data_IF_158096522154
#
_entry.id   IF_158096522154
#
_cell.length_a   1.000
_cell.length_b   1.000
_cell.length_c   1.000
_cell.angle_alpha   90.00
_cell.angle_beta   90.00
_cell.angle_gamma   90.00
#
_symmetry.space_group_name_H-M   'P 1'
#
loop_
_entity.id
_entity.type
_entity.pdbx_description
1 polymer ?
#
# COMPACT_ATOMS: atom_id res chain seq x y z
N UNK A 1 35.58 -1.48 -2.43
CA UNK A 1 34.90 -0.61 -1.42
C UNK A 1 33.53 0.06 -1.92
N UNK A 2 32.58 -0.92 -1.00
CA UNK A 2 30.89 -0.48 -1.24
C UNK A 2 30.68 0.14 -1.19
N UNK A 3 30.42 1.33 -2.26
CA UNK A 3 29.69 3.06 -2.04
C UNK A 3 28.08 3.02 -1.51
N UNK A 4 28.27 3.85 -0.56
CA UNK A 4 27.22 3.47 0.43
C UNK A 4 26.14 4.60 -0.26
N UNK A 5 24.37 3.55 0.14
CA UNK A 5 23.84 3.64 -1.29
C UNK A 5 23.16 4.89 -0.86
N UNK A 6 23.28 6.30 -1.99
CA UNK A 6 22.37 7.15 -1.89
C UNK A 6 21.44 7.05 -1.60
N UNK A 7 20.39 7.29 -1.08
CA UNK A 7 18.85 7.62 -0.37
C UNK A 7 18.09 8.79 -1.12
N UNK A 8 17.29 8.49 -1.35
CA UNK A 8 16.06 9.66 -2.02
C UNK A 8 15.89 10.35 -0.28
N UNK A 9 15.65 12.05 -0.90
CA UNK A 9 15.42 12.61 0.24
C UNK A 9 13.64 12.79 0.44
N UNK A 10 13.04 13.32 1.39
CA UNK A 10 11.83 13.05 1.40
C UNK A 10 10.98 14.19 0.28
N UNK A 11 11.54 15.19 0.29
CA UNK A 11 11.37 15.95 -1.02
C UNK A 11 11.90 15.64 -2.47
N UNK A 12 12.33 14.55 -2.67
CA UNK A 12 12.36 13.96 -3.93
C UNK A 12 11.32 12.78 -4.36
N UNK A 13 11.17 12.22 -3.11
CA UNK A 13 9.93 11.31 -2.44
C UNK A 13 9.16 11.69 -3.22
N UNK A 14 8.39 13.33 -2.39
CA UNK A 14 7.33 13.69 -2.93
C UNK A 14 7.18 13.84 -4.03
N UNK A 15 8.04 14.85 -5.00
CA UNK A 15 8.44 15.09 -6.10
C UNK A 15 7.95 13.63 -7.54
N UNK A 16 8.83 12.97 -6.92
CA UNK A 16 8.37 11.49 -7.91
C UNK A 16 6.91 11.03 -7.80
N UNK A 17 6.25 10.80 -6.41
CA UNK A 17 5.04 10.57 -6.31
C UNK A 17 3.88 11.34 -6.87
N UNK A 18 4.66 12.73 -6.91
CA UNK A 18 3.40 13.62 -7.60
C UNK A 18 3.55 13.17 -9.18
N UNK A 19 4.68 12.94 -9.84
CA UNK A 19 4.76 13.18 -10.88
C UNK A 19 4.24 11.10 -11.45
N UNK A 20 4.56 10.27 -10.90
CA UNK A 20 3.78 9.37 -11.31
C UNK A 20 2.59 8.85 -10.63
N UNK A 21 1.87 10.01 -10.31
CA UNK A 21 0.30 10.25 -9.89
C UNK A 21 0.18 9.07 -8.72
N UNK A 22 0.70 8.71 -7.53
CA UNK A 22 0.63 7.66 -6.72
C UNK A 22 0.32 6.39 -7.55
N UNK A 23 1.28 6.18 -8.75
CA UNK A 23 0.69 5.03 -9.78
C UNK A 23 2.27 3.65 -9.40
N UNK A 24 2.05 2.83 -9.05
CA UNK A 24 3.64 2.11 -9.36
C UNK A 24 3.63 1.87 -10.98
N UNK A 25 5.12 2.28 -11.39
CA UNK A 25 5.73 1.96 -13.08
C UNK A 25 5.51 0.37 -13.14
N UNK A 26 5.61 -0.42 -11.95
CA UNK A 26 5.93 -1.77 -12.52
C UNK A 26 4.39 -2.87 -12.84
N UNK A 27 2.85 -1.50 -12.09
CA UNK A 27 2.21 -2.66 -11.91
C UNK A 27 1.11 -1.36 -11.97
N UNK A 28 1.05 -0.55 -12.25
CA UNK A 28 0.03 0.27 -12.56
C UNK A 28 -1.11 0.29 -10.98
N UNK A 29 -0.63 -0.47 -9.98
CA UNK A 29 -1.48 -0.31 -8.82
C UNK A 29 -1.96 1.05 -8.22
N UNK A 30 -2.41 1.54 -7.63
CA UNK A 30 -2.72 2.76 -6.57
C UNK A 30 -1.90 2.69 -5.37
N UNK A 31 -1.25 3.73 -4.71
CA UNK A 31 -0.61 4.09 -3.77
C UNK A 31 -0.63 5.00 -3.29
N UNK A 32 -2.11 5.84 -3.75
CA UNK A 32 -3.05 6.89 -2.94
C UNK A 32 -3.72 5.94 -1.91
N UNK A 33 -3.55 5.48 -0.54
CA UNK A 33 -4.13 5.19 0.30
C UNK A 33 -5.53 5.49 0.48
N UNK A 34 -6.18 6.60 0.40
CA UNK A 34 -7.54 7.52 0.74
C UNK A 34 -8.61 6.62 -0.67
N UNK A 35 -7.75 5.76 -1.33
CA UNK A 35 -8.80 5.05 -2.12
C UNK A 35 -8.91 3.56 -1.89
N UNK A 36 -8.16 2.89 -0.90
CA UNK A 36 -8.34 1.73 -0.61
C UNK A 36 -8.06 1.98 0.87
N UNK A 37 -8.07 2.32 1.87
CA UNK A 37 -8.32 3.03 3.23
C UNK A 37 -8.04 1.93 4.20
N UNK A 38 -8.46 0.74 4.23
CA UNK A 38 -8.70 -0.77 5.24
C UNK A 38 -7.58 -1.97 4.57
N UNK A 39 -6.60 -1.87 3.12
CA UNK A 39 -6.25 -2.91 2.84
C UNK A 39 -5.10 -3.30 3.89
N UNK A 40 -5.51 -5.35 4.56
CA UNK A 40 -4.45 -5.27 4.78
C UNK A 40 -2.90 -5.83 4.11
N UNK A 41 -1.54 -5.80 4.68
CA UNK A 41 -0.57 -5.89 3.64
C UNK A 41 0.15 -4.69 2.65
N UNK A 42 -0.74 -3.93 2.90
CA UNK A 42 0.10 -2.36 2.35
C UNK A 42 0.94 -2.36 1.54
N UNK A 43 0.22 -1.93 0.17
CA UNK A 43 1.32 -1.51 -1.07
C UNK A 43 1.88 0.11 -0.90
N UNK A 44 2.66 0.07 0.36
CA UNK A 44 3.11 1.34 0.65
C UNK A 44 3.94 1.88 -0.63
N UNK A 45 3.79 3.36 -0.74
CA UNK A 45 4.46 3.69 -1.68
C UNK A 45 6.03 3.70 -1.25
N UNK A 46 7.11 3.43 -2.25
CA UNK A 46 8.60 3.18 -2.15
C UNK A 46 8.87 4.13 -3.48
N UNK A 47 10.15 4.39 -3.38
CA UNK A 47 10.95 5.11 -4.28
C UNK A 47 12.04 4.12 -4.57
N UNK A 48 11.95 3.83 -6.46
CA UNK A 48 13.19 2.97 -6.34
C UNK A 48 13.94 3.45 -7.13
N UNK A 49 14.96 3.10 -7.44
CA UNK A 49 15.97 3.61 -8.42
C UNK A 49 15.56 3.02 -10.21
N UNK A 50 15.27 3.45 -11.01
CA UNK A 50 15.50 3.02 -12.47
C UNK A 50 16.90 2.35 -12.89
N UNK A 51 17.67 3.28 -12.66
CA UNK A 51 19.11 2.60 -12.68
C UNK A 51 19.55 2.27 -11.38
N UNK A 52 19.88 1.24 -10.52
CA UNK A 52 20.46 0.86 -9.24
C UNK A 52 21.52 1.47 -8.95
N UNK A 53 21.37 1.58 -7.92
CA UNK A 53 22.61 2.66 -6.83
C UNK A 53 24.03 2.13 -7.43
N UNK A 54 23.89 0.47 -6.61
CA UNK A 54 25.13 -0.10 -7.48
C UNK A 54 25.39 -0.17 -8.81
N UNK A 55 24.83 0.11 -9.67
CA UNK A 55 25.48 0.10 -10.66
C UNK A 55 25.33 2.15 -11.49
N UNK A 56 25.49 2.45 -10.22
CA UNK A 56 26.09 4.33 -10.79
C UNK A 56 25.03 4.99 -10.83
N UNK A 57 23.72 4.47 -10.41
CA UNK A 57 22.26 4.90 -10.38
C UNK A 57 22.49 6.28 -9.46
N UNK A 58 22.42 7.59 -9.51
CA UNK A 58 22.04 8.64 -8.59
C UNK A 58 20.82 8.61 -7.79
N UNK A 59 20.68 9.24 -6.64
CA UNK A 59 19.12 9.79 -6.26
C UNK A 59 18.94 11.15 -6.52
N UNK A 60 18.01 11.27 -8.25
CA UNK A 60 17.48 11.88 -8.52
C UNK A 60 16.47 11.82 -9.35
N UNK A 61 15.51 12.93 -9.16
CA UNK A 61 13.83 12.67 -9.33
C UNK A 61 13.81 12.01 -10.58
N UNK A 62 14.90 12.36 -11.74
CA UNK A 62 14.93 11.36 -12.90
C UNK A 62 15.00 10.23 -12.98
N UNK A 63 15.76 9.76 -11.86
CA UNK A 63 16.17 8.04 -11.82
C UNK A 63 15.80 7.25 -10.40
N UNK A 64 14.09 8.25 -10.23
CA UNK A 64 13.40 7.59 -9.62
C UNK A 64 12.06 7.18 -9.81
N UNK A 65 11.84 6.30 -9.34
CA UNK A 65 10.24 5.98 -9.97
C UNK A 65 9.40 5.55 -8.80
N UNK A 66 8.29 5.79 -8.52
CA UNK A 66 7.46 4.99 -7.60
C UNK A 66 6.75 3.90 -8.19
N UNK A 67 6.76 2.88 -6.93
CA UNK A 67 6.67 1.28 -7.00
C UNK A 67 6.13 1.08 -5.36
N UNK A 68 4.96 0.23 -5.79
CA UNK A 68 4.85 -0.57 -4.70
C UNK A 68 6.03 -1.14 -3.85
N UNK A 69 5.72 -1.45 -2.60
CA UNK A 69 6.86 -2.16 -2.05
C UNK A 69 6.68 -3.78 -2.21
N UNK A 70 5.78 -4.33 -2.56
CA UNK A 70 5.74 -5.48 -3.22
C UNK A 70 6.17 -5.82 -4.29
N UNK A 71 6.26 -5.09 -5.54
CA UNK A 71 6.65 -5.19 -7.03
C UNK A 71 8.34 -4.37 -6.81
N UNK A 72 8.67 -3.76 -5.74
CA UNK A 72 9.67 -3.66 -5.39
C UNK A 72 10.58 -4.71 -4.88
N UNK A 73 10.08 -5.71 -3.71
CA UNK A 73 10.59 -6.61 -2.98
C UNK A 73 10.76 -7.41 -4.40
N UNK A 74 10.15 -8.20 -5.00
CA UNK A 74 9.88 -8.41 -6.40
C UNK A 74 11.41 -8.30 -7.26
N UNK A 75 11.35 -7.53 -7.72
CA UNK A 75 12.47 -6.89 -8.39
C UNK A 75 13.73 -7.10 -7.60
N UNK A 76 13.70 -6.72 -6.65
CA UNK A 76 15.08 -7.29 -5.61
C UNK A 76 15.71 -8.59 -5.59
N UNK A 77 14.47 -9.89 -6.29
CA UNK A 77 14.54 -11.02 -6.81
C UNK A 77 15.08 -11.01 -7.93
N UNK A 78 14.97 -10.34 -9.06
CA UNK A 78 15.06 -10.12 -10.44
C UNK A 78 15.46 -8.90 -10.97
N UNK A 79 16.58 -8.84 -11.09
CA UNK A 79 17.18 -7.55 -11.41
C UNK A 79 17.54 -7.24 -12.73
N UNK A 80 16.96 -8.06 -13.73
CA UNK A 80 16.47 -8.46 -15.31
C UNK A 80 14.73 -7.57 -15.65
N UNK A 81 14.01 -7.52 -14.28
CA UNK A 81 12.79 -6.96 -15.22
C UNK A 81 12.69 -5.29 -14.52
N UNK A 82 13.07 -4.78 -15.79
CA UNK A 82 13.15 -3.19 -15.61
C UNK A 82 12.06 -2.64 -16.47
N UNK A 83 10.88 -3.41 -16.82
CA UNK A 83 9.68 -3.54 -17.33
C UNK A 83 8.74 -2.52 -16.69
N UNK A 84 8.72 -1.02 -17.45
CA UNK A 84 7.77 -0.18 -16.88
C UNK A 84 6.17 -0.71 -17.63
N UNK A 85 5.52 -0.58 -16.86
CA UNK A 85 3.93 -0.65 -17.68
C UNK A 85 3.72 1.21 -17.40
N UNK A 86 3.70 1.72 -16.62
CA UNK A 86 3.35 3.13 -16.23
C UNK A 86 4.47 4.03 -15.90
N UNK A 87 4.98 5.28 -17.01
CA UNK A 87 6.40 6.31 -16.64
C UNK A 87 5.14 7.58 -16.60
N UNK A 88 5.38 8.65 -15.24
CA UNK A 88 5.28 9.65 -15.01
C UNK A 88 3.58 9.69 -14.78
N UNK A 89 3.16 8.31 -14.52
CA UNK A 89 1.41 8.15 -14.44
C UNK A 89 0.53 8.23 -15.39
N UNK A 90 1.85 7.45 -16.64
CA UNK A 90 0.86 7.54 -18.14
C UNK A 90 1.34 5.40 -18.44
N UNK A 91 0.50 4.95 -18.86
CA UNK A 91 0.36 3.85 -19.13
C UNK A 91 1.71 3.71 -20.49
N UNK A 92 2.59 3.05 -20.79
CA UNK A 92 3.42 3.02 -21.84
C UNK A 92 2.73 2.20 -22.82
N UNK A 93 3.54 1.83 -24.21
CA UNK A 93 3.45 1.10 -25.13
C UNK A 93 2.89 -0.37 -24.53
N UNK A 94 4.30 -0.41 -23.70
CA UNK A 94 3.96 -2.24 -23.24
C UNK A 94 3.01 -2.31 -22.63
N UNK A 95 2.54 -1.06 -21.74
CA UNK A 95 1.29 -1.92 -20.99
C UNK A 95 0.06 -1.86 -22.17
N UNK A 96 -0.61 -1.96 -22.97
CA UNK A 96 -1.16 -1.85 -23.79
C UNK A 96 -1.09 -2.67 -25.22
N UNK A 97 0.16 -3.38 -24.91
CA UNK A 97 0.62 -4.47 -25.46
C UNK A 97 0.12 -6.02 -25.08
N UNK A 98 0.23 -5.49 -23.65
CA UNK A 98 0.07 -6.87 -22.85
C UNK A 98 -1.41 -6.83 -22.11
N UNK A 99 -1.81 -5.58 -22.14
CA UNK A 99 -3.21 -5.33 -21.25
C UNK A 99 -4.29 -4.76 -22.29
N UNK A 100 -4.28 -4.79 -23.13
CA UNK A 100 -4.69 -3.52 -24.26
C UNK A 100 -5.63 -2.25 -23.51
N UNK A 101 -6.68 -1.66 -23.85
CA UNK A 101 -7.36 -0.03 -23.06
C UNK A 101 -7.09 -0.88 -21.93
N UNK A 102 -6.80 0.72 -21.22
CA UNK A 102 -7.10 0.83 -19.76
C UNK A 102 -7.85 1.18 -19.17
N UNK A 103 -8.39 -0.09 -18.24
CA UNK A 103 -9.65 0.27 -17.34
C UNK A 103 -10.39 1.40 -17.05
N UNK A 104 -11.55 1.82 -17.30
CA UNK A 104 -12.41 3.16 -17.29
C UNK A 104 -11.74 3.51 -15.70
N UNK A 105 -11.96 3.00 -14.62
CA UNK A 105 -11.44 3.48 -13.17
C UNK A 105 -9.96 4.25 -13.05
N UNK A 106 -9.27 2.84 -13.46
CA UNK A 106 -7.88 3.31 -14.03
C UNK A 106 -7.51 4.76 -14.30
N UNK A 107 -8.04 5.19 -15.61
CA UNK A 107 -8.14 6.16 -16.70
C UNK A 107 -8.88 7.64 -15.58
N UNK A 108 -9.59 7.50 -15.16
CA UNK A 108 -10.26 8.20 -14.16
C UNK A 108 -9.51 8.33 -12.74
N UNK A 109 -8.91 7.77 -12.06
CA UNK A 109 -8.24 7.63 -10.95
C UNK A 109 -6.52 8.54 -11.60
N UNK A 110 -6.09 7.87 -12.81
CA UNK A 110 -5.21 8.87 -13.42
C UNK A 110 -5.02 10.21 -14.09
N UNK A 111 -6.77 10.68 -13.95
CA UNK A 111 -6.86 12.45 -14.32
C UNK A 111 -6.93 13.12 -12.78
N UNK A 112 -7.97 12.51 -12.42
CA UNK A 112 -8.07 12.73 -10.29
C UNK A 112 -6.70 12.73 -10.28
N UNK A 113 -5.55 12.28 -10.07
CA UNK A 113 -4.28 12.03 -9.34
C UNK A 113 -3.41 13.17 -9.73
N UNK A 114 -3.82 13.55 -11.39
CA UNK A 114 -2.54 14.71 -11.69
C UNK A 114 -2.81 15.87 -11.08
N UNK A 115 -3.72 16.19 -10.06
CA UNK A 115 -3.80 17.96 -9.52
C UNK A 115 -2.88 17.41 -7.90
N UNK A 116 -2.27 15.84 -7.90
CA UNK A 116 -1.47 15.50 -7.00
C UNK A 116 -0.44 16.98 -6.50
N UNK A 117 -0.38 17.59 -5.67
CA UNK A 117 0.99 18.19 -4.65
C UNK A 117 1.97 17.59 -3.99
N UNK A 118 2.79 18.54 -3.45
CA UNK A 118 4.30 17.53 -2.59
C UNK A 118 3.55 17.03 -1.65
N UNK A 119 2.83 18.47 -0.93
CA UNK A 119 2.15 18.43 0.51
C UNK A 119 1.45 16.67 0.55
N UNK A 120 0.67 16.28 -0.02
CA UNK A 120 -0.06 15.13 -0.13
C UNK A 120 1.20 13.93 -0.22
N UNK A 121 1.80 13.83 -0.78
CA UNK A 121 2.87 12.52 -0.49
C UNK A 121 2.83 12.97 1.07
N UNK A 122 3.17 13.74 2.00
CA UNK A 122 3.23 13.52 3.47
C UNK A 122 2.24 13.36 4.03
N UNK A 123 1.05 13.44 3.52
CA UNK A 123 -0.06 12.89 4.17
C UNK A 123 -0.86 11.35 4.08
N UNK A 124 -0.34 11.24 2.68
CA UNK A 124 -0.05 9.56 2.35
C UNK A 124 1.06 8.95 2.88
N UNK A 125 2.18 9.06 3.28
CA UNK A 125 3.12 8.88 4.37
C UNK A 125 2.60 8.74 5.68
N UNK A 126 2.02 10.18 6.08
CA UNK A 126 1.30 9.82 7.58
C UNK A 126 0.06 8.39 7.47
N UNK A 127 -0.61 8.48 6.92
CA UNK A 127 -1.48 7.33 6.34
C UNK A 127 -0.64 5.87 6.40
N UNK A 128 0.37 5.76 5.62
CA UNK A 128 0.98 4.34 5.52
C UNK A 128 1.92 4.22 6.71
N UNK A 129 2.50 5.18 7.47
CA UNK A 129 2.99 5.23 9.42
C UNK A 129 1.68 4.45 10.17
N UNK A 130 0.60 5.12 10.01
CA UNK A 130 -0.52 4.40 10.77
C UNK A 130 -0.44 3.39 10.21
N UNK A 131 -0.97 2.59 9.32
CA UNK A 131 -1.24 1.23 8.88
C UNK A 131 -0.05 0.28 9.46
N UNK A 132 1.09 0.68 9.44
CA UNK A 132 2.31 0.09 9.92
C UNK A 132 2.25 0.19 11.32
N UNK A 133 1.62 0.77 11.78
CA UNK A 133 1.65 0.91 13.73
C UNK A 133 0.81 -0.35 13.89
N UNK A 134 -0.86 0.00 12.77
CA UNK A 134 -1.75 -1.00 13.17
C UNK A 134 -1.67 -2.15 12.52
N UNK A 135 -0.36 -2.72 11.68
CA UNK A 135 -0.17 -3.85 11.84
C UNK A 135 0.73 -4.72 12.60
N UNK A 136 1.07 -3.54 12.78
CA UNK A 136 2.46 -3.92 14.02
C UNK A 136 1.83 -4.20 15.25
N UNK A 137 1.29 -3.52 16.20
CA UNK A 137 -0.66 -3.38 17.03
C UNK A 137 -0.86 -4.98 16.67
N UNK A 138 -1.79 -5.49 15.68
CA UNK A 138 -2.93 -6.84 15.45
C UNK A 138 -1.28 -8.07 15.76
N UNK A 139 -0.74 -8.02 14.89
CA UNK A 139 0.44 -8.91 14.73
C UNK A 139 1.13 -9.37 16.41
N UNK A 140 1.58 -8.11 17.05
CA UNK A 140 1.58 -8.37 18.26
C UNK A 140 0.67 -9.00 19.34
N UNK A 141 -0.82 -8.27 19.38
CA UNK A 141 -1.77 -8.84 19.77
C UNK A 141 -2.18 -10.37 19.71
N UNK A 142 -2.21 -10.81 18.00
CA UNK A 142 -2.51 -12.29 17.79
C UNK A 142 -0.99 -13.11 17.80
N UNK A 143 0.02 -12.90 17.56
CA UNK A 143 0.97 -13.83 17.77
C UNK A 143 2.54 -13.91 18.74
N UNK A 144 1.91 -12.54 19.68
CA UNK A 144 3.26 -12.19 20.73
C UNK A 144 4.48 -11.88 19.83
N UNK A 145 4.65 -11.00 19.04
CA UNK A 145 5.82 -10.58 18.45
C UNK A 145 6.54 -9.43 19.08
N UNK A 146 7.90 -9.41 19.69
CA UNK A 146 8.55 -8.65 19.83
C UNK A 146 9.32 -7.39 18.84
N UNK A 147 8.47 -7.02 17.96
CA UNK A 147 8.98 -6.26 16.76
C UNK A 147 10.22 -4.97 17.54
N UNK A 148 11.41 -4.45 17.34
CA UNK A 148 12.37 -3.46 18.05
C UNK A 148 11.41 -2.06 17.71
N UNK A 149 10.94 -1.85 17.12
CA UNK A 149 9.69 -0.46 16.90
C UNK A 149 8.76 -1.13 16.71
N UNK A 150 8.04 -0.54 17.46
CA UNK A 150 6.36 -1.10 18.25
C UNK A 150 5.51 -0.17 17.43
N UNK A 151 4.03 -0.30 17.85
CA UNK A 151 3.51 0.87 16.99
C UNK A 151 3.32 2.29 17.47
N UNK A 152 3.79 2.17 18.56
CA UNK A 152 3.75 3.66 19.19
C UNK A 152 4.94 4.52 18.08
N UNK A 153 6.16 3.52 18.19
CA UNK A 153 6.96 4.50 17.12
C UNK A 153 6.43 4.52 15.70
N UNK A 154 5.62 3.79 15.25
CA UNK A 154 4.96 3.93 13.95
C UNK A 154 4.06 5.18 14.23
N UNK A 155 2.94 5.76 15.17
CA UNK A 155 2.21 6.27 15.54
C UNK A 155 3.27 8.16 15.28
N UNK A 156 4.10 7.75 16.07
CA UNK A 156 4.75 9.34 16.41
C UNK A 156 5.53 9.75 14.98
N UNK A 157 5.54 8.34 14.38
CA UNK A 157 6.39 9.04 13.00
C UNK A 157 5.39 9.24 11.73
N UNK A 158 3.92 9.18 12.16
CA UNK A 158 2.94 9.23 11.32
C UNK A 158 2.73 10.57 11.64
N UNK A 159 2.68 10.87 12.81
CA UNK A 159 2.11 12.31 13.64
C UNK A 159 3.28 13.11 13.15
N UNK A 160 4.55 12.84 13.00
CA UNK A 160 5.86 13.49 12.30
C UNK A 160 5.21 14.17 10.89
N UNK A 161 4.81 13.02 10.38
CA UNK A 161 4.69 13.38 9.31
C UNK A 161 3.44 14.42 8.91
N UNK A 162 2.44 14.34 9.29
CA UNK A 162 0.90 14.83 9.55
C UNK A 162 1.09 16.52 9.66
N UNK A 163 1.91 16.69 10.34
CA UNK A 163 2.25 18.11 11.29
C UNK A 163 3.28 18.89 9.46
N UNK A 164 3.88 18.11 9.23
CA UNK A 164 4.28 18.60 7.94
C UNK A 164 3.45 18.81 6.70
N UNK A 165 2.56 17.54 6.44
CA UNK A 165 1.59 18.08 5.88
C UNK A 165 1.05 19.12 5.74
N UNK A 166 0.43 19.43 7.50
CA UNK A 166 -0.30 20.34 7.50
C UNK A 166 -0.19 22.08 7.56
N UNK A 167 1.59 22.08 8.17
CA UNK A 167 2.51 23.10 7.51
C UNK A 167 2.65 23.73 5.55
N UNK A 168 2.80 22.43 5.13
CA UNK A 168 2.58 22.59 4.04
C UNK A 168 1.43 23.13 3.13
N UNK A 169 -0.11 22.46 3.66
CA UNK A 169 -1.07 22.61 2.64
C UNK A 169 -2.14 24.10 3.40
N UNK A 170 -1.34 24.59 4.66
CA UNK A 170 -1.98 25.42 5.56
C UNK A 170 -2.61 26.72 3.90
N UNK A 171 -1.80 27.20 3.34
CA UNK A 171 -2.01 27.90 2.33
C UNK A 171 -2.99 27.37 0.80
N UNK A 172 -3.20 26.29 0.75
CA UNK A 172 -3.22 25.58 -0.79
C UNK A 172 -4.67 25.00 -0.72
N UNK A 173 -5.46 25.03 -1.76
CA UNK A 173 -6.82 24.58 -2.14
C UNK A 173 -6.69 23.24 -1.43
N UNK A 174 -8.05 23.24 -0.40
CA UNK A 174 -8.05 21.46 -0.64
C UNK A 174 -8.01 20.11 -1.21
N UNK A 175 -7.74 19.39 -0.87
CA UNK A 175 -8.03 18.05 -1.81
C UNK A 175 -9.62 17.49 -2.51
N UNK A 176 -10.32 18.06 -1.91
CA UNK A 176 -11.66 18.32 -2.52
C UNK A 176 -11.70 19.07 -3.62
N UNK A 177 -11.56 20.58 -3.17
CA UNK A 177 -11.35 22.15 -4.34
C UNK A 177 -10.33 21.29 -5.31
N UNK A 178 -9.66 20.55 -5.44
CA UNK A 178 -8.70 19.54 -6.31
C UNK A 178 -9.26 18.21 -6.65
N UNK A 179 -10.21 18.16 -6.53
CA UNK A 179 -10.93 16.65 -7.08
C UNK A 179 -10.46 15.93 -6.55
N UNK A 180 -9.39 15.81 -5.89
CA UNK A 180 -8.46 15.01 -5.50
C UNK A 180 -9.05 13.91 -4.97
N UNK A 181 -10.41 14.20 -3.98
CA UNK A 181 -11.42 13.10 -3.60
C UNK A 181 -12.55 14.04 -3.79
N UNK A 182 -13.74 13.49 -4.46
CA UNK A 182 -14.20 13.45 -4.93
C UNK A 182 -15.80 12.96 -3.76
N UNK A 183 -15.48 11.82 -3.69
CA UNK A 183 -16.67 11.03 -2.69
C UNK A 183 -16.33 9.89 -1.65
N UNK A 184 -15.44 10.17 -0.59
CA UNK A 184 -14.94 9.39 0.26
C UNK A 184 -16.18 8.58 0.96
N UNK A 185 -15.45 7.03 0.71
CA UNK A 185 -16.41 6.27 1.54
C UNK A 185 -16.18 6.59 2.97
N UNK A 186 -17.11 6.29 3.50
CA UNK A 186 -17.27 6.85 5.15
C UNK A 186 -16.05 6.48 6.23
N UNK A 187 -15.72 5.23 5.56
CA UNK A 187 -13.93 4.85 6.06
C UNK A 187 -12.74 6.03 5.68
N UNK A 188 -12.80 6.24 4.49
CA UNK A 188 -11.83 6.59 3.68
C UNK A 188 -12.48 8.21 4.93
N UNK A 189 -13.79 9.05 4.92
CA UNK A 189 -13.78 9.96 5.63
C UNK A 189 -13.27 10.37 6.99
N UNK A 190 -13.26 9.05 7.29
CA UNK A 190 -12.79 8.85 9.33
C UNK A 190 -11.17 9.09 8.76
N UNK A 191 -10.45 8.24 7.63
CA UNK A 191 -9.00 8.94 7.40
C UNK A 191 -8.99 10.44 7.64
N UNK A 192 -9.81 10.65 6.56
CA UNK A 192 -9.59 12.22 6.38
C UNK A 192 -9.43 13.69 7.56
N UNK A 193 -10.41 12.81 8.64
CA UNK A 193 -9.95 13.76 10.15
C UNK A 193 -8.81 13.50 10.41
N UNK A 194 -7.65 13.01 10.14
CA UNK A 194 -6.68 13.08 10.60
C UNK A 194 -6.16 14.41 10.53
N UNK A 195 -6.15 14.76 8.75
CA UNK A 195 -5.91 16.00 8.65
C UNK A 195 -5.77 17.44 9.14
N UNK A 196 -6.85 17.11 9.90
CA UNK A 196 -7.32 18.48 11.19
C UNK A 196 -6.76 17.90 12.75
N UNK A 197 -6.01 16.68 12.93
CA UNK A 197 -5.96 17.20 14.54
C UNK A 197 -4.86 17.75 14.59
N UNK A 198 -5.02 18.46 15.72
CA UNK A 198 -4.28 19.49 16.12
C UNK A 198 -2.98 19.55 16.94
N UNK A 199 -2.95 18.12 17.89
CA UNK A 199 -1.99 17.73 18.68
C UNK A 199 -1.68 16.23 18.27
N UNK A 200 -0.85 15.76 19.34
CA UNK A 200 -0.54 14.38 19.35
C UNK A 200 -1.71 13.65 19.84
N UNK A 201 -2.22 14.08 20.86
CA UNK A 201 -3.66 13.47 21.67
C UNK A 201 -4.42 13.49 20.78
N UNK A 202 -5.04 14.35 19.90
CA UNK A 202 -6.31 14.60 18.93
C UNK A 202 -6.42 13.35 17.94
N UNK A 203 -4.74 13.12 17.35
CA UNK A 203 -4.31 12.09 16.65
C UNK A 203 -4.57 10.67 16.81
N UNK A 204 -4.01 10.65 18.22
CA UNK A 204 -3.69 9.64 18.75
C UNK A 204 -5.79 9.02 18.69
N UNK A 205 -6.24 9.79 19.25
CA UNK A 205 -7.42 9.54 19.60
C UNK A 205 -8.14 9.36 17.95
N UNK A 206 -8.40 9.74 17.03
CA UNK A 206 -8.94 9.64 15.36
C UNK A 206 -8.39 8.14 15.12
N UNK A 207 -6.95 7.61 15.43
CA UNK A 207 -6.53 6.27 14.83
C UNK A 207 -7.00 5.38 15.72
N UNK A 208 -7.52 5.72 16.95
CA UNK A 208 -7.69 4.81 18.26
C UNK A 208 -9.85 4.32 17.61
N UNK A 209 -10.30 5.08 17.14
CA UNK A 209 -11.92 5.34 16.48
C UNK A 209 -11.33 4.47 15.11
N UNK A 210 -10.52 4.45 14.48
CA UNK A 210 -10.43 3.69 13.06
C UNK A 210 -9.86 2.40 13.33
N UNK A 211 -9.36 2.21 14.48
CA UNK A 211 -8.53 0.71 14.50
C UNK A 211 -9.42 -0.58 14.54
N UNK A 212 -10.48 -0.48 15.38
CA UNK A 212 -11.51 -1.52 15.65
C UNK A 212 -11.74 -2.07 13.93
N UNK A 213 -12.24 -1.33 13.08
CA UNK A 213 -12.45 -1.15 11.83
C UNK A 213 -10.98 -1.78 11.19
N UNK A 214 -9.77 -1.74 11.31
CA UNK A 214 -8.70 -2.59 10.54
C UNK A 214 -8.34 -3.68 11.54
N UNK A 215 -8.57 -3.62 12.76
CA UNK A 215 -8.29 -4.91 13.06
C UNK A 215 -9.24 -5.78 13.06
N UNK A 216 -10.45 -5.94 12.59
CA UNK A 216 -11.27 -6.99 11.89
C UNK A 216 -11.32 -7.43 10.49
N UNK A 217 -10.78 -6.43 9.57
CA UNK A 217 -10.01 -6.85 8.27
C UNK A 217 -8.73 -7.52 8.74
N UNK A 218 -7.88 -7.32 9.09
CA UNK A 218 -6.86 -8.07 9.70
C UNK A 218 -6.82 -9.24 10.23
N UNK A 219 -7.64 -9.50 11.51
CA UNK A 219 -8.31 -10.55 11.82
C UNK A 219 -8.21 -11.62 10.80
N UNK A 220 -9.43 -11.10 9.85
CA UNK A 220 -10.21 -11.84 8.68
C UNK A 220 -9.24 -12.48 7.70
N UNK A 221 -7.75 -11.59 7.26
CA UNK A 221 -6.79 -11.94 6.26
C UNK A 221 -6.25 -13.02 6.70
N UNK A 222 -5.84 -12.38 8.04
CA UNK A 222 -4.73 -13.93 8.91
C UNK A 222 -5.47 -15.32 8.80
N UNK A 223 -6.65 -14.96 9.28
CA UNK A 223 -7.75 -16.28 9.64
C UNK A 223 -7.84 -17.12 8.23
N UNK A 224 -7.62 -16.58 7.12
CA UNK A 224 -7.56 -16.90 5.76
C UNK A 224 -6.46 -17.17 5.28
N UNK A 225 -5.50 -16.48 5.62
CA UNK A 225 -4.77 -16.55 4.45
C UNK A 225 -3.44 -17.05 5.37
N UNK A 226 -3.20 -16.86 6.41
CA UNK A 226 -2.07 -17.12 6.86
C UNK A 226 -2.50 -18.41 7.93
N UNK A 227 -3.44 -18.22 8.77
CA UNK A 227 -4.01 -19.74 9.86
C UNK A 227 -5.14 -20.97 9.14
N UNK A 228 -5.17 -20.90 7.93
CA UNK A 228 -6.04 -22.21 7.26
C UNK A 228 -4.76 -23.06 6.95
N UNK A 229 -5.43 -24.38 7.32
CA UNK A 229 -4.25 -25.30 6.83
C UNK A 229 -4.90 -26.08 5.58
N UNK A 230 -6.34 -26.00 5.99
CA UNK A 230 -7.20 -26.56 5.00
C UNK A 230 -8.09 -26.27 4.00
N UNK A 231 -8.90 -26.68 2.75
CA UNK A 231 -9.94 -26.14 2.04
C UNK A 231 -10.56 -26.27 2.77
N UNK A 232 -11.16 -27.13 3.59
CA UNK A 232 -12.73 -27.20 4.10
C UNK A 232 -12.37 -26.24 4.90
N UNK A 233 -11.56 -25.23 6.07
CA UNK A 233 -11.61 -23.95 6.78
C UNK A 233 -11.53 -22.78 5.94
N UNK A 234 -10.60 -23.29 4.79
CA UNK A 234 -11.00 -21.62 4.18
C UNK A 234 -12.35 -21.70 3.38
N UNK A 235 -13.01 -22.68 2.57
CA UNK A 235 -14.48 -22.53 2.70
C UNK A 235 -15.25 -22.49 4.08
N UNK A 236 -15.48 -22.69 5.00
CA UNK A 236 -16.10 -21.71 6.46
C UNK A 236 -15.50 -20.61 6.57
N UNK A 237 -14.26 -20.37 6.49
CA UNK A 237 -13.81 -19.10 6.82
C UNK A 237 -14.37 -18.02 5.93
N UNK A 238 -14.16 -18.03 4.29
CA UNK A 238 -14.53 -17.33 3.02
C UNK A 238 -16.37 -17.65 3.28
N UNK A 239 -16.99 -18.22 3.47
CA UNK A 239 -18.69 -17.92 3.76
C UNK A 239 -18.99 -17.25 4.78
N UNK A 240 -18.33 -17.43 6.02
CA UNK A 240 -18.62 -16.37 7.09
C UNK A 240 -18.10 -14.93 6.77
N UNK A 241 -17.10 -14.72 6.28
CA UNK A 241 -16.61 -13.72 5.72
C UNK A 241 -17.58 -12.90 4.57
N UNK A 242 -18.12 -13.26 3.64
CA UNK A 242 -18.97 -13.41 2.44
C UNK A 242 -20.35 -12.32 2.98
N UNK A 243 -20.71 -13.28 4.26
CA UNK A 243 -21.89 -13.05 5.22
C UNK A 243 -21.58 -11.67 5.60
N UNK A 244 -20.24 -11.36 6.29
CA UNK A 244 -20.23 -10.04 7.29
C UNK A 244 -20.26 -8.95 6.58
N UNK A 245 -20.89 -7.86 7.42
CA UNK A 245 -21.38 -6.20 6.45
C UNK A 245 -19.70 -5.71 7.02
N UNK A 246 -19.10 -6.01 8.01
CA UNK A 246 -18.06 -5.74 8.56
C UNK A 246 -16.48 -5.51 8.37
N UNK A 247 -16.41 -6.25 7.19
CA UNK A 247 -15.30 -6.63 5.66
C UNK A 247 -15.62 -5.82 4.79
N UNK A 248 -14.43 -4.95 4.55
CA UNK A 248 -14.63 -4.64 3.54
C UNK A 248 -14.39 -5.37 2.04
N UNK A 249 -14.56 -4.67 0.83
CA UNK A 249 -15.17 -5.28 -0.72
C UNK A 249 -13.22 -5.78 -0.99
N UNK A 250 -12.92 -4.93 -0.66
CA UNK A 250 -11.30 -5.35 -1.29
C UNK A 250 -10.83 -6.66 -0.25
N UNK A 251 -11.09 -7.23 1.08
CA UNK A 251 -10.81 -8.52 1.42
C UNK A 251 -11.81 -9.45 0.75
N UNK A 252 -12.81 -8.70 0.52
CA UNK A 252 -13.88 -9.88 0.25
C UNK A 252 -13.70 -10.17 -1.36
N UNK A 253 -13.37 -9.22 -2.08
CA UNK A 253 -12.55 -9.61 -3.56
C UNK A 253 -11.32 -10.10 -3.72
N UNK A 254 -10.11 -10.07 -2.47
CA UNK A 254 -9.49 -11.25 -2.60
C UNK A 254 -9.71 -12.36 -2.37
N UNK A 255 -10.07 -12.44 -0.83
CA UNK A 255 -10.91 -14.38 -0.74
C UNK A 255 -11.68 -14.72 -2.01
N UNK A 256 -12.19 -14.12 -2.78
CA UNK A 256 -13.18 -14.71 -3.59
C UNK A 256 -12.07 -15.19 -5.09
N UNK A 257 -11.29 -14.06 -5.13
CA UNK A 257 -10.05 -14.77 -5.98
C UNK A 257 -9.59 -16.01 -5.92
N UNK A 258 -8.98 -15.73 -4.81
CA UNK A 258 -8.28 -17.10 -4.02
C UNK A 258 -9.04 -18.54 -3.79
N UNK A 259 -10.34 -18.02 -3.41
CA UNK A 259 -10.90 -18.76 -3.35
C UNK A 259 -11.30 -20.33 -4.82
N UNK A 260 -11.56 -19.38 -5.38
CA UNK A 260 -11.95 -19.66 -6.95
C UNK A 260 -10.29 -20.67 -7.57
N UNK A 261 -9.59 -20.29 -7.47
CA UNK A 261 -8.02 -21.02 -7.58
C UNK A 261 -7.99 -21.96 -6.95
N UNK A 262 -8.47 -21.88 -5.07
CA UNK A 262 -8.00 -23.22 -4.55
C UNK A 262 -9.29 -24.00 -5.13
N UNK A 263 -10.63 -23.83 -5.24
CA UNK A 263 -11.82 -24.74 -6.27
C UNK A 263 -10.89 -25.10 -7.48
N UNK A 264 -10.18 -24.46 -8.75
CA UNK A 264 -10.28 -24.83 -9.79
C UNK A 264 -8.90 -25.69 -9.48
N UNK A 265 -8.20 -25.91 -8.66
CA UNK A 265 -7.14 -26.77 -8.27
C UNK A 265 -7.71 -27.89 -7.52
N UNK A 266 -8.48 -28.20 -6.60
CA UNK A 266 -9.45 -29.10 -5.65
C UNK A 266 -9.89 -30.44 -7.22
N UNK A 267 -10.56 -30.13 -8.35
CA UNK A 267 -11.41 -30.33 -9.22
C UNK A 267 -10.20 -31.29 -10.18
N UNK A 268 -9.22 -31.02 -10.30
CA UNK A 268 -7.80 -31.60 -10.71
C UNK A 268 -6.86 -32.25 -9.43
N UNK A 269 -7.39 -33.35 -9.60
CA UNK A 269 -5.99 -34.68 -8.63
C UNK A 269 -4.62 -33.73 -9.22
N UNK A 270 -3.79 -33.14 -7.85
CA UNK A 270 -2.83 -32.45 -8.33
C UNK A 270 -1.74 -33.05 -7.27
N UNK A 271 -1.13 -33.99 -7.54
CA UNK A 271 0.41 -34.09 -7.38
C UNK A 271 1.23 -33.71 -8.17
N UNK A 272 1.26 -32.15 -7.95
CA UNK A 272 2.11 -31.20 -8.03
C UNK A 272 2.68 -29.75 -7.14
N UNK A 273 3.55 -29.68 -6.80
CA UNK A 273 4.25 -28.90 -5.44
C UNK A 273 4.29 -27.49 -6.01
N UNK A 274 3.73 -27.30 -7.24
CA UNK A 274 4.55 -25.59 -7.67
C UNK A 274 3.44 -24.81 -7.00
N UNK A 275 4.03 -24.25 -5.35
CA UNK A 275 3.55 -23.17 -4.91
C UNK A 275 2.77 -21.85 -5.54
N UNK A 276 1.73 -21.99 -5.48
CA UNK A 276 0.99 -20.38 -6.35
C UNK A 276 2.04 -19.44 -4.97
N UNK A 277 2.25 -18.42 -5.69
CA UNK A 277 2.82 -17.11 -5.03
C UNK A 277 1.66 -16.33 -4.68
N UNK A 278 1.39 -16.69 -3.31
CA UNK A 278 0.74 -15.52 -3.27
C UNK A 278 0.87 -13.75 -3.39
N UNK A 279 0.68 -12.83 -3.55
CA UNK A 279 1.14 -11.49 -3.12
C UNK A 279 0.56 -11.55 -1.95
N UNK A 280 1.83 -11.59 -0.88
CA UNK A 280 2.03 -11.33 0.42
C UNK A 280 2.88 -11.92 1.20
N UNK A 281 3.24 -13.33 0.77
CA UNK A 281 4.56 -13.81 1.10
C UNK A 281 6.09 -13.24 0.78
N UNK A 282 6.02 -12.45 1.69
CA UNK A 282 7.66 -12.28 2.04
C UNK A 282 7.65 -10.93 3.48
N UNK A 283 7.16 -11.57 4.17
CA UNK A 283 8.24 -10.72 5.33
C UNK A 283 9.83 -11.69 5.47
N UNK A 284 10.88 -10.95 4.98
CA UNK A 284 12.18 -11.15 4.62
C UNK A 284 12.52 -11.47 6.24
N UNK A 285 13.09 -12.64 6.96
CA UNK A 285 13.98 -12.18 7.50
C UNK A 285 15.29 -11.19 7.36
N UNK A 286 15.22 -10.37 8.36
CA UNK A 286 16.48 -9.21 7.84
C UNK A 286 15.65 -7.89 7.16
N UNK A 287 14.10 -7.61 8.23
CA UNK A 287 13.98 -6.20 7.77
C UNK A 287 14.59 -5.50 8.92
N UNK A 288 15.75 -4.76 8.26
CA UNK A 288 16.63 -3.76 9.32
C UNK A 288 15.94 -2.19 8.35
N UNK A 289 14.86 -1.44 9.18
CA UNK A 289 14.71 -0.33 8.42
C UNK A 289 15.63 1.21 8.74
N UNK A 290 16.80 0.70 8.16
CA UNK A 290 17.84 2.28 8.07
C UNK A 290 16.79 4.00 7.53
#
# INVERSE_FOLDING_TARGET
MRRARTEFTDLQKAKIFVRDRATCCFSGVNLWLLDSPLRPGVQTDWVDHVRPSARGGRSSVDNGVCASHTYNAKKRHNSADTFFLFEEGQPTSGYFELFGRLPIEQESRLLRLSGLAIEDWFLNRSLSRVFEGFYDRCYRDRYGSDNKRDFHYWYRAAYRKLTKYQRLAANRPTLEDRDIITRPSPLAGQWLRLRTASSEPAFLTVIGEIYPAYKRNFETWASYFWDCESPDEAGQVYETVMASDDVCDEIKGCMTCDYRLRQKRGGRGVTDTSTPIVPGQSLPDGWNPG
#
